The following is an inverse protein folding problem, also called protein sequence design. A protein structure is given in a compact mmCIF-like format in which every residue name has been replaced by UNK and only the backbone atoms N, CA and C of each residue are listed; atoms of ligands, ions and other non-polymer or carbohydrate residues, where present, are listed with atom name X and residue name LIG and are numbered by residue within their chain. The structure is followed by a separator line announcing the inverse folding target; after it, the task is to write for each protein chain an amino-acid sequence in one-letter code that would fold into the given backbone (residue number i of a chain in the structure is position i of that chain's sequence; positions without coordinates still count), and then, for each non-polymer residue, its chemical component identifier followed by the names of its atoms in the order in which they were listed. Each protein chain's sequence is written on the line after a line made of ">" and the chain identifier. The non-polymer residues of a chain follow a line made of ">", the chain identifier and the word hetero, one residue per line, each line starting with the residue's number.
data_IF_755075461464
#
_entry.id   IF_755075461464
#
_cell.length_a   1.000
_cell.length_b   1.000
_cell.length_c   1.000
_cell.angle_alpha   90.00
_cell.angle_beta   90.00
_cell.angle_gamma   90.00
#
_symmetry.space_group_name_H-M   'P 1'
#
loop_
_entity.id
_entity.type
_entity.pdbx_description
1 polymer ?
#
# COMPACT_ATOMS: atom_id res chain seq x y z
N UNK A 1 -8.57 16.11 7.43
CA UNK A 1 -7.14 15.85 8.27
C UNK A 1 -7.22 16.12 9.77
N UNK A 2 -7.93 17.14 10.36
CA UNK A 2 -7.86 17.60 11.61
C UNK A 2 -8.51 17.13 12.31
N UNK A 3 -9.33 15.84 12.16
CA UNK A 3 -9.96 14.92 13.48
C UNK A 3 -9.36 13.74 13.24
N UNK A 4 -8.08 13.49 12.72
CA UNK A 4 -7.40 12.06 12.62
C UNK A 4 -7.50 11.57 14.02
N UNK A 5 -6.61 12.70 15.03
CA UNK A 5 -6.07 12.52 16.07
C UNK A 5 -7.26 12.24 17.00
N UNK A 6 -8.09 13.13 17.00
CA UNK A 6 -9.13 12.96 17.95
C UNK A 6 -10.26 11.98 17.32
N UNK A 7 -9.89 11.10 16.43
CA UNK A 7 -10.52 10.36 16.22
C UNK A 7 -9.85 8.59 15.99
N UNK A 8 -8.75 8.71 16.96
CA UNK A 8 -7.94 7.65 17.58
C UNK A 8 -6.70 7.49 16.07
N UNK A 9 -6.46 8.16 15.01
CA UNK A 9 -5.59 7.97 13.87
C UNK A 9 -4.53 8.38 14.04
N UNK A 10 -3.31 7.40 14.81
CA UNK A 10 -1.98 8.06 14.98
C UNK A 10 -0.97 8.65 14.45
N UNK A 11 -0.49 7.80 13.02
CA UNK A 11 0.06 7.90 11.86
C UNK A 11 -0.29 7.49 10.58
N UNK A 12 0.25 8.26 9.55
CA UNK A 12 -0.77 7.70 8.18
C UNK A 12 0.85 7.84 7.28
N UNK A 13 0.44 7.39 6.38
CA UNK A 13 1.64 6.92 5.08
C UNK A 13 0.56 7.30 3.89
N UNK A 14 1.26 8.65 3.29
CA UNK A 14 0.11 8.69 2.08
C UNK A 14 0.86 8.51 0.83
N UNK A 15 0.74 7.97 -0.01
CA UNK A 15 1.11 6.93 -1.15
C UNK A 15 0.83 8.26 -2.24
N UNK A 16 2.40 8.39 -3.41
CA UNK A 16 2.51 9.30 -4.33
C UNK A 16 1.72 8.64 -5.38
N UNK A 17 1.06 9.26 -6.46
CA UNK A 17 0.79 8.16 -7.88
C UNK A 17 1.16 8.97 -8.97
N UNK A 18 1.40 10.49 -8.69
CA UNK A 18 2.11 10.72 -10.13
C UNK A 18 2.96 12.03 -9.33
N UNK A 19 3.51 12.47 -10.36
CA UNK A 19 4.35 13.79 -10.39
C UNK A 19 3.96 15.16 -9.73
N UNK A 20 2.76 15.58 -9.68
CA UNK A 20 2.18 16.61 -9.25
C UNK A 20 2.33 16.22 -7.31
N UNK A 21 1.48 14.79 -7.27
CA UNK A 21 1.54 14.33 -6.24
C UNK A 21 2.29 14.65 -5.28
N UNK A 22 3.72 14.28 -5.77
CA UNK A 22 4.83 14.30 -4.42
C UNK A 22 5.06 15.80 -3.94
N UNK A 23 4.77 17.01 -4.44
CA UNK A 23 4.60 18.18 -3.93
C UNK A 23 3.73 18.31 -2.91
N UNK A 24 2.66 17.73 -3.21
CA UNK A 24 1.34 17.86 -2.43
C UNK A 24 1.38 16.75 -0.87
N UNK A 25 1.99 16.03 -1.32
CA UNK A 25 2.88 14.66 0.04
C UNK A 25 3.86 15.42 0.89
N UNK A 26 4.90 15.92 -0.11
CA UNK A 26 6.00 17.11 0.46
C UNK A 26 4.78 18.28 1.84
N UNK A 27 4.10 18.81 1.03
CA UNK A 27 3.29 19.99 1.71
C UNK A 27 2.10 19.60 3.18
N UNK A 28 1.73 18.25 2.94
CA UNK A 28 1.25 17.62 4.30
C UNK A 28 1.89 16.94 5.19
N UNK A 29 3.46 16.34 4.91
CA UNK A 29 4.06 15.54 5.58
C UNK A 29 4.86 17.37 6.50
N UNK A 30 5.37 18.30 5.81
CA UNK A 30 5.73 19.02 6.69
C UNK A 30 4.82 19.79 7.80
N UNK A 31 3.08 20.01 7.12
CA UNK A 31 2.26 20.91 8.00
C UNK A 31 1.88 19.77 9.28
N UNK A 32 1.79 18.31 8.83
CA UNK A 32 1.39 17.71 9.91
C UNK A 32 2.34 16.69 10.55
N UNK A 33 2.35 16.48 11.92
CA UNK A 33 3.40 15.55 12.38
C UNK A 33 3.60 14.15 12.34
N UNK A 34 2.12 13.85 12.30
CA UNK A 34 1.35 12.32 12.20
C UNK A 34 1.43 11.93 10.37
N UNK A 35 2.02 12.75 9.34
CA UNK A 35 1.84 12.11 7.99
C UNK A 35 3.11 11.76 7.69
N UNK A 36 3.63 11.02 7.13
CA UNK A 36 4.59 10.38 6.54
C UNK A 36 4.29 10.29 4.99
N UNK A 37 5.24 10.33 4.02
CA UNK A 37 4.97 10.04 2.62
C UNK A 37 5.74 9.02 1.94
N UNK A 38 5.18 8.48 0.96
CA UNK A 38 5.99 7.70 -0.26
C UNK A 38 5.98 8.29 -1.40
N UNK A 39 6.58 7.94 -1.84
CA UNK A 39 7.21 8.52 -3.22
C UNK A 39 7.01 7.88 -4.39
N UNK A 40 6.41 7.46 -5.72
CA UNK A 40 6.44 6.74 -6.37
C UNK A 40 5.57 6.66 -7.52
N UNK A 41 5.59 6.39 -8.97
CA UNK A 41 4.60 6.56 -10.08
C UNK A 41 3.88 5.38 -10.07
N UNK A 42 2.46 5.75 -10.04
CA UNK A 42 1.21 4.57 -10.62
C UNK A 42 1.44 4.23 -11.62
N UNK A 43 1.28 2.44 -12.15
CA UNK A 43 1.50 2.13 -13.54
C UNK A 43 0.50 2.96 -14.26
N UNK A 44 -0.97 3.37 -13.83
CA UNK A 44 -1.17 4.40 -14.65
C UNK A 44 -0.80 5.74 -15.66
N UNK A 45 0.04 6.07 -14.78
CA UNK A 45 1.45 7.58 -14.71
C UNK A 45 2.42 6.82 -15.20
N UNK A 46 2.83 5.85 -15.57
CA UNK A 46 4.24 4.99 -16.05
C UNK A 46 4.86 6.03 -17.27
N UNK A 47 4.09 6.17 -17.88
CA UNK A 47 4.15 6.96 -19.38
C UNK A 47 5.00 8.49 -19.38
N UNK A 48 4.42 8.72 -17.90
CA UNK A 48 4.98 10.45 -17.31
C UNK A 48 6.62 10.18 -17.04
N UNK A 49 6.82 8.90 -16.53
CA UNK A 49 7.78 9.13 -16.03
C UNK A 49 8.93 9.37 -16.87
N UNK A 50 10.46 9.82 -16.16
CA UNK A 50 11.30 9.63 -17.30
C UNK A 50 12.83 10.41 -16.40
N UNK A 51 13.71 9.95 -17.09
CA UNK A 51 15.20 10.02 -16.40
C UNK A 51 15.21 11.08 -15.16
N UNK A 52 14.64 12.64 -15.67
CA UNK A 52 14.76 13.80 -15.02
C UNK A 52 13.46 13.32 -13.77
N UNK A 53 12.38 13.05 -14.29
CA UNK A 53 11.43 12.53 -12.86
C UNK A 53 12.16 11.34 -11.91
N UNK A 54 12.85 10.37 -12.14
CA UNK A 54 13.72 9.45 -11.54
C UNK A 54 14.82 10.39 -10.50
N UNK A 55 15.85 11.53 -11.18
CA UNK A 55 16.59 11.82 -10.44
C UNK A 55 15.78 13.19 -9.31
N UNK A 56 14.48 13.18 -9.44
CA UNK A 56 13.52 13.99 -8.47
C UNK A 56 13.24 12.94 -7.98
N UNK A 57 12.94 12.03 -7.84
CA UNK A 57 12.38 11.10 -6.88
C UNK A 57 13.27 10.83 -6.31
N UNK A 58 14.84 10.65 -6.93
CA UNK A 58 15.60 9.88 -5.87
C UNK A 58 16.26 11.11 -4.75
N UNK A 59 16.06 12.69 -4.77
CA UNK A 59 16.30 13.75 -4.14
C UNK A 59 15.35 13.80 -2.78
N UNK A 60 13.64 13.16 -3.09
CA UNK A 60 13.07 13.36 -2.56
C UNK A 60 12.59 11.84 -1.79
N UNK A 61 13.45 10.82 -2.00
CA UNK A 61 13.30 9.75 -1.44
C UNK A 61 14.54 10.19 0.27
N UNK A 62 15.40 11.38 -0.32
CA UNK A 62 16.44 11.40 0.92
C UNK A 62 15.50 12.39 2.09
N UNK A 63 14.77 13.07 2.34
CA UNK A 63 13.46 13.60 3.00
C UNK A 63 12.97 12.81 4.28
N UNK A 64 13.72 13.03 5.47
CA UNK A 64 13.06 12.63 6.70
C UNK A 64 12.17 12.15 6.80
N UNK A 65 11.06 12.34 6.51
CA UNK A 65 9.26 11.71 6.58
C UNK A 65 8.95 11.17 5.07
N UNK A 66 9.86 10.73 4.64
CA UNK A 66 9.75 10.09 3.39
C UNK A 66 10.04 8.54 3.44
N UNK A 67 9.09 7.68 3.39
CA UNK A 67 9.69 6.56 4.37
C UNK A 67 9.41 5.07 3.59
N UNK A 68 9.32 5.54 2.28
CA UNK A 68 8.76 4.05 1.10
C UNK A 68 8.81 4.79 -0.18
N UNK A 69 9.27 3.66 -1.14
CA UNK A 69 8.48 3.83 -2.57
C UNK A 69 7.16 3.41 -2.64
N UNK A 70 6.83 4.22 -3.63
CA UNK A 70 5.11 3.96 -3.72
C UNK A 70 4.31 5.20 -3.96
N UNK A 71 2.99 4.80 -4.21
CA UNK A 71 2.20 3.76 -5.01
C UNK A 71 3.23 3.13 -6.43
N UNK A 72 3.42 2.20 -6.57
CA UNK A 72 4.52 1.56 -7.82
C UNK A 72 3.82 0.49 -7.85
N UNK A 73 4.13 -0.54 -9.39
CA UNK A 73 3.75 -1.79 -9.68
C UNK A 73 2.83 -1.47 -10.87
N UNK A 74 1.81 -2.73 -11.05
CA UNK A 74 1.57 -2.74 -12.29
C UNK A 74 0.04 -3.31 -12.52
N UNK A 75 -0.40 -1.93 -13.52
CA UNK A 75 -2.22 -2.17 -13.83
C UNK A 75 -2.62 -2.46 -15.39
N UNK A 76 -3.06 -3.59 -15.29
CA UNK A 76 -3.48 -4.37 -16.89
C UNK A 76 -4.95 -4.25 -17.25
N UNK A 77 -5.65 -3.51 -15.78
CA UNK A 77 -7.06 -3.08 -15.79
C UNK A 77 -7.42 -1.83 -16.80
N UNK A 78 -6.76 -0.88 -16.59
CA UNK A 78 -7.23 0.69 -16.99
C UNK A 78 -5.98 0.59 -18.28
N UNK A 79 -4.38 0.14 -18.23
CA UNK A 79 -3.88 0.55 -19.50
C UNK A 79 -3.78 -1.11 -19.94
N UNK A 80 -4.02 -1.27 -21.05
CA UNK A 80 -3.97 -2.49 -21.48
C UNK A 80 -3.03 -2.57 -22.47
N UNK A 81 -2.66 -1.29 -22.89
CA UNK A 81 -1.71 -1.36 -24.10
C UNK A 81 -0.13 -0.97 -23.72
N UNK A 82 -0.07 -0.68 -22.56
CA UNK A 82 1.74 -0.20 -22.46
C UNK A 82 2.43 -0.94 -21.04
N UNK A 83 2.36 -2.54 -21.18
CA UNK A 83 2.51 -3.22 -19.92
C UNK A 83 4.22 -3.19 -19.82
N UNK A 84 5.01 -2.93 -21.34
CA UNK A 84 6.66 -3.13 -21.46
C UNK A 84 6.64 -1.72 -20.48
N UNK A 85 5.98 -0.31 -20.57
CA UNK A 85 6.06 0.98 -20.06
C UNK A 85 6.17 0.56 -18.87
N UNK A 86 4.60 0.23 -17.95
CA UNK A 86 4.81 -0.26 -17.07
C UNK A 86 6.02 -0.86 -16.27
N UNK A 87 6.42 -2.21 -16.54
CA UNK A 87 6.88 -3.35 -16.25
C UNK A 87 8.71 -2.65 -16.16
N UNK A 88 8.95 -1.67 -17.38
CA UNK A 88 10.45 -0.70 -17.28
C UNK A 88 10.50 -0.07 -15.68
N UNK A 89 9.55 0.89 -15.94
CA UNK A 89 9.08 2.04 -14.63
C UNK A 89 9.01 1.23 -12.94
N UNK A 90 8.28 0.25 -13.00
CA UNK A 90 8.84 -0.58 -11.66
C UNK A 90 9.61 -1.08 -11.61
N UNK A 91 10.34 -1.89 -12.50
CA UNK A 91 11.78 -2.42 -12.38
C UNK A 91 12.73 -1.24 -11.79
N UNK A 92 12.57 0.19 -12.68
CA UNK A 92 13.55 1.04 -12.32
C UNK A 92 13.02 1.50 -10.76
N UNK A 93 12.11 1.66 -10.32
CA UNK A 93 11.57 2.22 -9.29
C UNK A 93 11.77 1.49 -8.22
N UNK A 94 11.67 -0.14 -8.03
CA UNK A 94 12.19 -1.37 -7.39
C UNK A 94 13.82 -1.08 -6.73
N UNK A 95 14.09 -0.92 -8.14
CA UNK A 95 15.89 -0.49 -7.98
C UNK A 95 16.29 0.82 -7.17
N UNK A 96 15.60 1.75 -7.24
CA UNK A 96 15.92 3.12 -6.77
C UNK A 96 15.52 2.64 -5.04
N UNK A 97 14.61 2.16 -5.21
CA UNK A 97 13.77 1.89 -3.56
C UNK A 97 15.42 0.69 -2.77
N UNK A 98 15.99 -0.26 -3.77
CA UNK A 98 16.66 -1.35 -3.29
C UNK A 98 17.76 -0.44 -2.93
N UNK A 99 18.82 0.95 -3.45
CA UNK A 99 19.58 1.99 -3.57
C UNK A 99 19.56 2.71 -2.26
N UNK A 100 18.04 3.01 -2.12
CA UNK A 100 17.59 4.03 -1.07
C UNK A 100 17.45 2.76 0.28
N UNK A 101 17.54 1.38 0.33
CA UNK A 101 16.94 0.56 1.58
C UNK A 101 15.51 0.53 2.15
N UNK A 102 15.02 1.58 1.48
CA UNK A 102 13.42 1.60 1.38
C UNK A 102 12.63 0.70 1.69
N UNK A 103 11.44 0.91 2.05
CA UNK A 103 10.29 -0.09 1.48
C UNK A 103 9.38 -0.20 0.74
N UNK A 104 8.56 -0.67 0.04
CA UNK A 104 8.15 -0.41 -1.41
C UNK A 104 6.86 -0.77 -1.04
N UNK A 105 5.52 0.21 -1.49
CA UNK A 105 4.15 0.53 -1.63
C UNK A 105 3.99 -0.78 -3.19
N UNK A 106 3.13 -1.48 -3.56
CA UNK A 106 3.40 -2.16 -5.01
C UNK A 106 1.52 -2.35 -5.00
N UNK A 107 0.94 -1.72 -5.82
CA UNK A 107 0.30 -2.19 -6.35
C UNK A 107 0.09 -2.52 -7.38
N UNK A 108 -0.92 -4.10 -7.16
CA UNK A 108 -1.21 -4.97 -8.65
C UNK A 108 -2.09 -5.10 -8.69
N UNK A 109 -3.24 -4.72 -10.03
CA UNK A 109 -4.53 -5.14 -10.78
C UNK A 109 -4.52 -5.66 -12.10
N UNK A 110 -4.93 -6.93 -12.36
CA UNK A 110 -5.29 -7.68 -13.04
C UNK A 110 -3.77 -8.64 -14.02
N UNK A 111 -2.78 -8.10 -12.96
CA UNK A 111 -1.35 -8.22 -13.08
C UNK A 111 -0.75 -9.44 -12.28
N UNK A 112 -1.33 -10.19 -11.76
CA UNK A 112 -0.94 -11.05 -10.94
C UNK A 112 0.26 -12.02 -11.06
N UNK A 113 0.80 -12.53 -12.55
CA UNK A 113 1.48 -13.29 -12.83
C UNK A 113 3.07 -12.50 -12.87
N UNK A 114 2.66 -11.51 -13.61
CA UNK A 114 3.96 -10.78 -13.74
C UNK A 114 4.89 -9.97 -12.94
N UNK A 115 3.57 -9.28 -11.92
CA UNK A 115 3.92 -8.83 -10.45
C UNK A 115 5.11 -10.21 -9.42
N UNK A 116 4.26 -11.11 -9.74
CA UNK A 116 4.96 -11.89 -8.50
C UNK A 116 6.44 -12.24 -9.23
N UNK A 117 6.43 -12.36 -10.61
CA UNK A 117 7.79 -12.52 -11.14
C UNK A 117 8.44 -11.31 -10.82
N UNK A 118 8.39 -10.55 -11.44
CA UNK A 118 9.04 -9.03 -10.83
C UNK A 118 9.39 -8.82 -9.99
N UNK A 119 8.18 -9.42 -8.87
CA UNK A 119 9.12 -9.22 -6.68
C UNK A 119 9.90 -10.16 -6.52
N UNK A 120 9.96 -11.68 -7.03
CA UNK A 120 10.83 -12.68 -7.28
C UNK A 120 12.17 -12.32 -7.44
N UNK A 121 12.06 -11.54 -8.32
CA UNK A 121 13.75 -11.33 -9.53
C UNK A 121 13.72 -9.85 -8.95
N UNK A 122 13.30 -9.01 -8.67
CA UNK A 122 13.73 -7.57 -8.31
C UNK A 122 13.70 -7.13 -6.82
N UNK A 123 12.74 -7.65 -6.07
CA UNK A 123 12.55 -7.27 -4.60
C UNK A 123 12.67 -8.45 -3.33
N UNK A 124 13.90 -9.10 -3.74
CA UNK A 124 14.06 -10.32 -3.15
C UNK A 124 14.92 -9.46 -2.07
N UNK A 125 14.54 -9.65 -0.61
CA UNK A 125 15.06 -9.26 0.66
C UNK A 125 15.08 -7.51 0.61
N UNK A 126 13.70 -7.25 0.08
CA UNK A 126 12.94 -5.99 0.24
C UNK A 126 12.53 -6.74 1.10
N UNK A 127 11.73 -5.36 2.28
CA UNK A 127 10.55 -5.10 2.35
C UNK A 127 9.45 -4.43 1.58
N UNK A 128 8.45 -5.11 2.05
CA UNK A 128 7.30 -4.79 0.82
C UNK A 128 5.79 -4.61 1.05
N UNK A 129 5.03 -3.82 0.62
CA UNK A 129 2.88 -4.13 1.01
C UNK A 129 2.93 -4.70 -0.34
N UNK A 130 1.56 -5.47 -0.28
CA UNK A 130 1.01 -5.43 -1.47
C UNK A 130 -0.24 -4.86 -1.06
N UNK A 131 -0.50 -3.56 -1.47
CA UNK A 131 -1.31 -2.42 -1.37
C UNK A 131 -2.58 -3.00 -2.17
N UNK A 132 -4.12 -2.88 -1.28
CA UNK A 132 -5.37 -3.30 -2.00
C UNK A 132 -5.30 -4.25 -2.26
N UNK A 133 -4.91 -5.55 -1.42
CA UNK A 133 -4.58 -7.05 -1.92
C UNK A 133 -6.50 -7.32 -2.69
N UNK A 134 -6.54 -8.08 -3.67
CA UNK A 134 -7.65 -8.40 -4.65
C UNK A 134 -7.44 -10.05 -4.99
N UNK A 135 -6.45 -10.53 -4.80
CA UNK A 135 -5.72 -12.07 -5.88
C UNK A 135 -6.03 -13.33 -4.63
N UNK A 136 -5.60 -14.67 -4.84
CA UNK A 136 -6.26 -15.89 -4.09
C UNK A 136 -5.42 -15.73 -3.11
N UNK A 137 -5.85 -16.86 -2.22
CA UNK A 137 -5.11 -16.62 -0.33
C UNK A 137 -3.34 -17.39 -0.98
N UNK A 138 -3.63 -18.73 -1.99
CA UNK A 138 -2.06 -18.86 -2.52
C UNK A 138 -1.38 -18.25 -2.53
N UNK A 139 -1.83 -17.17 -3.52
CA UNK A 139 -0.73 -15.94 -3.82
C UNK A 139 -0.41 -15.49 -2.30
N UNK A 140 -1.58 -14.90 -1.75
CA UNK A 140 -1.10 -14.14 -0.45
C UNK A 140 0.26 -15.06 -0.02
N UNK A 141 -0.37 -15.85 0.45
CA UNK A 141 0.94 -17.14 1.08
C UNK A 141 2.56 -16.88 0.67
N UNK A 142 2.55 -16.92 -0.96
CA UNK A 142 3.53 -16.94 -1.47
C UNK A 142 3.92 -15.59 -1.40
N UNK A 143 3.48 -14.32 -0.78
CA UNK A 143 4.14 -13.38 -0.64
C UNK A 143 4.77 -13.48 0.64
N UNK A 144 3.52 -13.74 1.78
CA UNK A 144 3.87 -13.56 2.93
C UNK A 144 5.05 -14.47 3.27
N UNK A 145 5.61 -15.53 2.22
CA UNK A 145 6.98 -16.33 2.68
C UNK A 145 7.99 -15.49 2.08
N UNK A 146 7.55 -15.11 1.09
CA UNK A 146 8.79 -13.54 0.89
C UNK A 146 9.22 -12.77 2.11
N UNK A 147 8.72 -12.64 2.70
CA UNK A 147 8.41 -11.58 4.55
C UNK A 147 7.41 -10.36 3.93
N UNK A 148 6.78 -10.42 2.88
CA UNK A 148 5.86 -9.20 2.35
C UNK A 148 4.67 -8.91 3.54
N UNK A 149 3.91 -7.91 3.87
CA UNK A 149 2.88 -7.57 4.23
C UNK A 149 1.36 -7.64 3.04
N UNK A 150 0.66 -7.69 3.63
CA UNK A 150 -0.42 -8.05 2.69
C UNK A 150 -1.47 -6.52 3.43
N UNK A 151 -1.60 -5.76 2.36
CA UNK A 151 -2.77 -4.75 2.51
C UNK A 151 -4.13 -4.95 2.64
N UNK A 152 -4.97 -4.38 3.64
CA UNK A 152 -6.42 -5.00 3.50
C UNK A 152 -6.66 -3.61 4.10
N UNK A 153 -8.11 -2.92 3.16
CA UNK A 153 -8.91 -1.97 3.07
C UNK A 153 -10.95 -2.59 3.24
N UNK A 154 -11.21 -1.43 3.04
CA UNK A 154 -12.92 -1.13 3.93
C UNK A 154 -13.42 -2.18 2.95
N UNK A 155 -12.76 -3.16 1.45
CA UNK A 155 -12.99 -4.10 0.97
C UNK A 155 -13.45 -5.54 1.25
N UNK A 156 -12.59 -5.69 3.02
CA UNK A 156 -12.74 -6.59 3.63
C UNK A 156 -14.49 -7.02 3.91
N UNK A 157 -15.20 -5.79 4.61
CA UNK A 157 -15.92 -5.60 4.72
C UNK A 157 -17.35 -5.52 3.83
N UNK A 158 -17.31 -6.20 2.21
CA UNK A 158 -18.51 -5.85 1.49
C UNK A 158 -18.66 -7.44 1.41
N UNK A 159 -19.88 -7.99 1.47
CA UNK A 159 -20.72 -9.34 1.54
C UNK A 159 -20.03 -10.30 -0.25
N UNK A 160 -19.66 -9.62 -1.06
CA UNK A 160 -18.84 -10.50 -2.18
C UNK A 160 -17.37 -10.49 -2.21
N UNK A 161 -16.82 -9.59 -1.30
CA UNK A 161 -15.28 -10.28 -1.02
C UNK A 161 -14.60 -11.67 -0.45
N UNK A 162 -15.38 -12.17 -0.68
CA UNK A 162 -15.04 -14.05 -0.59
C UNK A 162 -13.36 -14.56 -0.71
N UNK A 163 -12.76 -14.03 -1.64
CA UNK A 163 -11.72 -13.80 -2.15
C UNK A 163 -10.33 -13.10 -0.99
N UNK A 164 -10.78 -11.90 -0.52
CA UNK A 164 -10.44 -11.43 0.60
C UNK A 164 -10.32 -11.55 1.44
N UNK A 165 -11.55 -12.47 2.02
CA UNK A 165 -12.23 -12.80 3.58
C UNK A 165 -11.08 -14.53 3.71
N UNK A 166 -11.37 -15.15 2.67
CA UNK A 166 -10.39 -16.69 2.35
C UNK A 166 -8.95 -15.71 2.85
N UNK A 167 -8.14 -14.98 2.45
CA UNK A 167 -6.52 -14.11 2.87
C UNK A 167 -6.48 -14.12 4.12
N UNK A 168 -7.36 -12.75 4.62
CA UNK A 168 -7.52 -13.10 5.90
C UNK A 168 -7.41 -13.81 6.89
N UNK A 169 -8.69 -14.54 6.86
CA UNK A 169 -8.74 -16.34 7.14
C UNK A 169 -7.29 -16.58 7.56
N UNK A 170 -6.53 -17.05 6.07
CA UNK A 170 -5.68 -17.98 6.00
C UNK A 170 -4.05 -17.54 6.45
N UNK A 171 -3.96 -16.07 6.30
CA UNK A 171 -2.21 -15.54 6.34
C UNK A 171 -2.25 -15.40 7.78
N UNK A 172 -1.52 -14.84 8.51
CA UNK A 172 -0.98 -14.80 9.56
C UNK A 172 -1.03 -12.89 10.02
N UNK A 173 -1.87 -12.64 11.19
CA UNK A 173 -1.99 -11.21 11.61
C UNK A 173 -0.65 -10.46 11.49
N UNK A 174 0.29 -10.93 11.79
CA UNK A 174 1.51 -10.18 11.57
C UNK A 174 1.71 -9.71 10.04
N UNK A 175 1.41 -10.10 9.16
CA UNK A 175 1.31 -9.88 8.01
C UNK A 175 0.52 -9.33 7.67
N UNK A 176 -0.37 -8.74 8.09
CA UNK A 176 -1.81 -7.73 7.63
C UNK A 176 -1.28 -6.23 7.54
N UNK A 177 -1.75 -4.91 7.45
CA UNK A 177 -1.70 -4.00 7.29
C UNK A 177 -2.80 -3.54 7.30
N UNK A 178 -3.97 -2.67 7.81
CA UNK A 178 -4.70 -1.79 7.93
C UNK A 178 -4.68 -0.36 6.69
N UNK A 179 -5.37 -0.28 5.88
CA UNK A 179 -5.29 0.86 4.85
C UNK A 179 -6.45 1.21 4.27
N UNK A 180 -6.68 1.77 3.55
CA UNK A 180 -8.44 2.83 3.32
C UNK A 180 -8.39 2.70 1.97
N UNK A 181 -7.54 3.47 0.62
CA UNK A 181 -7.29 3.65 -0.53
C UNK A 181 -8.22 4.67 -0.63
N UNK A 182 -8.48 5.50 0.91
CA UNK A 182 -9.26 6.84 0.54
C UNK A 182 -8.49 7.78 -0.58
N UNK A 183 -9.71 8.52 -1.12
CA UNK A 183 -11.08 8.44 -0.93
C UNK A 183 -12.23 7.67 -1.35
N UNK A 184 -12.04 6.19 -2.04
CA UNK A 184 -12.02 5.39 -2.67
C UNK A 184 -12.33 3.95 -1.34
N UNK A 185 -13.17 3.27 -1.78
CA UNK A 185 -13.59 1.90 -0.94
C UNK A 185 -13.98 2.16 -0.20
N UNK A 186 -14.51 3.07 0.41
CA UNK A 186 -15.49 2.92 2.08
C UNK A 186 -15.93 1.73 2.54
N UNK A 187 -15.63 1.17 3.77
CA UNK A 187 -16.08 0.24 4.19
C UNK A 187 -17.60 0.51 4.33
N UNK A 188 -18.29 -0.60 4.76
CA UNK A 188 -20.00 -0.71 5.09
C UNK A 188 -19.42 -0.20 6.46
N UNK A 189 -20.42 0.49 6.90
CA UNK A 189 -21.90 0.79 6.46
C UNK A 189 -21.77 2.53 5.05
N UNK A 190 -20.43 2.58 4.82
CA UNK A 190 -20.13 4.01 4.40
C UNK A 190 -19.95 3.63 2.79
N UNK A 191 -20.05 2.36 2.23
CA UNK A 191 -20.26 1.86 0.96
C UNK A 191 -20.55 2.73 -0.38
N UNK A 192 -19.99 3.06 -0.92
CA UNK A 192 -20.48 4.71 -2.08
C UNK A 192 -20.27 5.95 -1.55
N UNK A 193 -19.59 6.46 -0.35
CA UNK A 193 -19.25 7.15 0.25
C UNK A 193 -17.82 7.80 0.57
N UNK A 194 -17.48 9.17 0.51
CA UNK A 194 -15.76 9.70 0.48
C UNK A 194 -15.32 8.69 1.81
N UNK A 195 -14.70 8.46 1.23
CA UNK A 195 -13.78 7.84 2.28
C UNK A 195 -12.62 7.85 3.23
N UNK A 196 -12.09 7.65 4.24
CA UNK A 196 -11.58 8.12 5.05
C UNK A 196 -10.75 7.30 6.11
N UNK A 197 -9.61 7.64 6.89
CA UNK A 197 -8.74 6.58 7.93
C UNK A 197 -9.99 6.69 9.18
N UNK A 198 -10.93 7.97 9.36
CA UNK A 198 -11.55 7.63 10.33
C UNK A 198 -12.46 6.15 10.19
N UNK A 199 -12.33 6.00 9.13
CA UNK A 199 -13.50 4.43 8.78
C UNK A 199 -12.31 2.96 9.69
N UNK A 200 -11.20 3.44 9.27
CA UNK A 200 -10.06 1.88 10.20
C UNK A 200 -11.30 0.95 10.82
N UNK A 201 -11.95 1.43 11.99
CA UNK A 201 -12.17 0.41 12.93
C UNK A 201 -13.07 -0.27 12.20
N UNK A 202 -13.96 -0.03 11.69
CA UNK A 202 -15.04 -0.82 11.04
C UNK A 202 -14.16 -2.06 9.81
N UNK A 203 -13.06 -1.81 9.43
CA UNK A 203 -11.67 -2.86 8.82
C UNK A 203 -11.51 -3.68 9.72
N UNK A 204 -10.55 -3.02 10.97
CA UNK A 204 -10.65 -4.20 12.08
C UNK A 204 -11.71 -4.50 13.01
N UNK A 205 -12.45 -4.12 12.84
CA UNK A 205 -13.81 -5.01 13.12
C UNK A 205 -14.18 -6.62 12.41
N UNK A 206 -13.95 -5.82 11.45
CA UNK A 206 -14.49 -7.02 10.39
C UNK A 206 -13.43 -7.90 9.86
N UNK A 207 -11.66 -7.75 10.11
CA UNK A 207 -10.58 -8.73 10.15
C UNK A 207 -10.81 -9.65 11.47
N UNK A 208 -11.08 -8.88 12.71
CA UNK A 208 -11.54 -9.44 14.14
C UNK A 208 -12.10 -10.21 13.86
N UNK A 209 -13.30 -10.48 13.29
CA UNK A 209 -14.70 -11.20 13.20
C UNK A 209 -13.68 -12.78 12.36
N UNK A 210 -13.27 -12.64 11.52
CA UNK A 210 -12.78 -13.29 10.47
C UNK A 210 -11.35 -13.78 11.24
N UNK A 211 -10.32 -13.37 12.15
CA UNK A 211 -9.31 -14.24 12.81
C UNK A 211 -10.04 -15.39 14.52
N UNK A 212 -11.32 -14.56 14.62
CA UNK A 212 -11.67 -14.57 16.34
C UNK A 212 -10.85 -13.92 17.34
N UNK A 213 -10.50 -12.79 16.58
CA UNK A 213 -9.98 -12.21 17.82
C UNK A 213 -10.71 -10.74 18.19
N UNK A 214 -9.68 -10.08 18.69
CA UNK A 214 -10.53 -8.51 19.14
C UNK A 214 -10.28 -7.50 17.85
N UNK A 215 -11.01 -6.49 18.22
CA UNK A 215 -10.50 -5.48 16.82
C UNK A 215 -9.24 -4.63 17.33
N UNK A 216 -9.18 -4.61 18.92
CA UNK A 216 -8.21 -3.87 19.68
C UNK A 216 -6.76 -4.55 19.54
N UNK A 217 -6.92 -6.59 19.51
CA UNK A 217 -5.72 -6.76 18.80
C UNK A 217 -5.49 -6.97 17.42
N UNK A 218 -6.14 -6.47 16.30
CA UNK A 218 -6.27 -6.21 15.29
C UNK A 218 -5.50 -5.13 14.84
N UNK A 219 -5.46 -4.15 15.67
CA UNK A 219 -5.46 -2.38 15.38
C UNK A 219 -4.08 -2.84 16.50
N UNK A 220 -3.46 -3.31 17.44
CA UNK A 220 -2.05 -3.00 18.26
C UNK A 220 -0.86 -3.83 17.11
N UNK A 221 -1.68 -5.05 16.50
CA UNK A 221 -0.75 -5.91 15.80
C UNK A 221 -0.37 -5.17 14.24
N UNK A 222 -1.62 -4.33 13.59
CA UNK A 222 -1.39 -4.21 12.34
C UNK A 222 -0.54 -2.64 12.66
N UNK A 223 -0.82 -2.36 13.79
CA UNK A 223 0.27 -1.02 13.99
C UNK A 223 1.63 -1.44 14.13
N UNK A 224 2.08 -2.12 14.69
CA UNK A 224 3.34 -2.73 15.00
C UNK A 224 3.71 -3.55 13.67
N UNK A 225 3.16 -4.05 12.71
CA UNK A 225 3.52 -4.55 11.28
C UNK A 225 4.07 -3.10 10.29
N UNK A 226 3.02 -2.26 10.91
CA UNK A 226 3.24 -0.77 10.23
C UNK A 226 4.14 -0.52 10.92
N UNK A 227 4.89 -0.02 11.91
CA UNK A 227 6.12 0.43 12.09
C UNK A 227 7.13 -0.32 11.86
N UNK A 228 6.93 -1.86 11.87
CA UNK A 228 8.01 -2.43 11.41
C UNK A 228 8.36 -2.27 9.63
N UNK A 229 7.25 -2.47 9.20
CA UNK A 229 7.44 -1.86 7.61
C UNK A 229 8.11 -0.73 7.05
N UNK A 230 7.80 0.30 7.87
CA UNK A 230 7.89 1.80 7.66
C UNK A 230 9.58 2.06 8.65
N UNK A 231 9.70 1.28 9.23
CA UNK A 231 10.94 2.01 10.20
C UNK A 231 10.46 3.05 11.28
N UNK A 232 8.65 3.17 11.63
CA UNK A 232 8.41 4.55 12.71
C UNK A 232 8.46 4.01 13.99
#
# INVERSE_FOLDING_TARGET
>A
LGAMEAGGVGTIVDAGSTLESWDKILELTERYPFIYGAIGIHPDEAGTLDEAGMERMAKLLDGDKIVAVGEIGLDYYWDKENHDVQKHWFIRQLDMAREKQMPVIIHSREAAADTMDIMKQHASGMKAVIHCYSYSAEMAKEYVKMGYYIGVGGVVTFKNAKKLKQVVQEIPLERILLETDCPYLAPVPFRGKRNSSLNLPYVAEAIAELKGTTAEEVIQQTEKNARELYGL
#
